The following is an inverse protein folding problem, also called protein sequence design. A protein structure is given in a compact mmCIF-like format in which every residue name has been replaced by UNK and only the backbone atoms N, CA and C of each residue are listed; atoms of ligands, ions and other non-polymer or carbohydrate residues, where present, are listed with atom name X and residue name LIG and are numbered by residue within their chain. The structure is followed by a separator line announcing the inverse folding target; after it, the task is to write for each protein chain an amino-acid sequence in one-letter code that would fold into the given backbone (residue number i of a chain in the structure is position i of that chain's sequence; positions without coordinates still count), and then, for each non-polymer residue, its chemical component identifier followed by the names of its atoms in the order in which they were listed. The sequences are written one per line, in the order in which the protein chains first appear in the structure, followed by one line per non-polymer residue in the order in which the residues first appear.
data_IF_047692179350
#
_entry.id   IF_047692179350
#
_cell.length_a   1.000
_cell.length_b   1.000
_cell.length_c   1.000
_cell.angle_alpha   90.00
_cell.angle_beta   90.00
_cell.angle_gamma   90.00
#
_symmetry.space_group_name_H-M   'P 1'
#
loop_
_entity.id
_entity.type
_entity.pdbx_description
1 polymer ?
#
# COMPACT_ATOMS: atom_id res chain seq x y z
N UNK A 1 40.41 38.59 29.64
CA UNK A 1 39.67 38.47 30.23
C UNK A 1 37.99 38.19 29.45
N UNK A 2 37.58 36.99 29.57
CA UNK A 2 36.21 36.42 28.67
C UNK A 2 35.49 37.79 28.86
N UNK A 3 33.92 37.57 28.07
CA UNK A 3 33.22 36.87 27.64
C UNK A 3 32.45 37.01 26.04
N UNK A 4 32.87 35.58 25.40
CA UNK A 4 32.05 35.23 24.32
C UNK A 4 30.13 34.80 24.86
N UNK A 5 29.54 35.70 25.07
CA UNK A 5 27.76 35.02 25.07
C UNK A 5 27.47 33.94 24.59
N UNK A 6 27.36 32.75 24.70
CA UNK A 6 27.26 31.54 24.37
C UNK A 6 25.71 31.66 23.99
N UNK A 7 25.88 31.52 21.99
CA UNK A 7 24.64 31.53 21.44
C UNK A 7 23.88 30.15 22.08
N UNK A 8 22.56 30.31 22.75
CA UNK A 8 21.83 28.93 23.05
C UNK A 8 21.26 28.68 22.00
N UNK A 9 21.88 27.47 21.54
CA UNK A 9 21.56 27.09 20.43
C UNK A 9 19.94 26.47 20.58
N UNK A 10 18.88 27.43 20.28
CA UNK A 10 17.56 26.66 20.18
C UNK A 10 17.37 25.57 19.54
N UNK A 11 17.24 24.80 20.32
CA UNK A 11 17.34 23.04 19.34
C UNK A 11 16.39 22.98 18.27
N UNK A 12 16.27 22.65 17.34
CA UNK A 12 15.39 22.87 16.49
C UNK A 12 13.91 22.00 16.74
N UNK A 13 12.90 22.14 16.98
CA UNK A 13 11.61 21.42 17.66
C UNK A 13 11.96 19.97 16.63
N UNK A 14 11.43 18.98 17.53
CA UNK A 14 11.50 17.35 16.23
C UNK A 14 10.56 17.96 15.69
N UNK A 15 10.42 17.00 14.26
CA UNK A 15 9.48 17.27 13.61
C UNK A 15 8.46 16.02 14.25
N UNK A 16 6.78 16.94 14.19
CA UNK A 16 5.77 15.75 15.12
C UNK A 16 5.54 15.02 13.77
N UNK A 17 5.93 13.67 13.68
CA UNK A 17 4.58 12.44 12.46
C UNK A 17 3.80 12.83 12.46
N UNK A 18 3.52 13.16 11.23
CA UNK A 18 1.96 12.97 10.28
C UNK A 18 1.64 11.92 9.41
N UNK A 19 0.17 11.69 9.51
CA UNK A 19 -0.39 10.60 8.94
C UNK A 19 -1.48 11.61 8.25
N UNK A 20 -1.89 10.97 6.99
CA UNK A 20 -2.99 11.49 5.61
C UNK A 20 -4.19 10.57 6.44
N UNK A 21 -5.30 11.17 6.53
CA UNK A 21 -6.89 10.68 6.59
C UNK A 21 -7.19 9.85 4.96
N UNK A 22 -6.85 9.20 5.03
CA UNK A 22 -7.52 8.06 3.89
C UNK A 22 -9.08 8.41 3.30
N UNK A 23 -9.72 9.02 3.95
CA UNK A 23 -11.28 9.34 4.04
C UNK A 23 -10.80 10.75 3.36
N UNK A 24 -10.70 11.58 4.04
CA UNK A 24 -10.42 13.44 4.17
C UNK A 24 -9.48 13.87 3.46
N UNK A 25 -8.31 13.24 3.24
CA UNK A 25 -6.90 13.51 3.12
C UNK A 25 -6.52 14.81 3.44
N UNK A 26 -6.98 15.16 5.12
CA UNK A 26 -6.78 15.66 6.52
C UNK A 26 -5.23 15.14 6.99
N UNK A 27 -4.38 16.07 6.60
CA UNK A 27 -2.98 15.49 7.74
C UNK A 27 -3.12 15.82 9.12
N UNK A 28 -2.97 14.96 9.88
CA UNK A 28 -3.09 15.10 11.48
C UNK A 28 -2.13 14.32 12.17
N UNK A 29 -2.01 14.78 13.31
CA UNK A 29 -0.50 14.17 14.06
C UNK A 29 -0.56 12.49 14.19
N UNK A 30 0.58 11.92 14.07
CA UNK A 30 0.29 10.60 13.58
C UNK A 30 0.07 9.94 15.64
N UNK A 31 0.06 10.31 16.60
CA UNK A 31 -0.35 9.47 17.36
C UNK A 31 -1.91 9.59 17.56
N UNK A 32 -2.91 10.40 16.81
CA UNK A 32 -3.66 10.52 17.04
C UNK A 32 -4.66 9.86 15.99
N UNK A 33 -3.46 9.01 15.30
CA UNK A 33 -4.43 7.69 13.88
C UNK A 33 -5.04 6.95 14.34
N UNK A 34 -6.40 6.54 14.34
CA UNK A 34 -7.20 5.63 14.21
C UNK A 34 -7.16 4.45 12.74
N UNK A 35 -6.29 3.33 13.03
CA UNK A 35 -5.84 2.24 12.06
C UNK A 35 -6.08 1.17 11.96
N UNK A 36 -6.16 0.47 11.13
CA UNK A 36 -6.33 -0.93 10.79
C UNK A 36 -6.40 -1.93 9.68
N UNK A 37 -6.35 -2.79 9.72
CA UNK A 37 -6.50 -3.74 8.37
C UNK A 37 -7.65 -3.88 7.47
N UNK A 38 -7.68 -3.76 6.41
CA UNK A 38 -9.18 -4.62 5.56
C UNK A 38 -8.80 -5.34 4.50
N UNK A 39 -9.57 -6.35 4.36
CA UNK A 39 -9.27 -7.48 2.99
C UNK A 39 -9.41 -6.40 1.67
N UNK A 40 -8.40 -6.74 1.01
CA UNK A 40 -8.21 -5.81 -0.36
C UNK A 40 -7.13 -6.52 -1.40
N UNK A 41 -7.72 -7.81 -1.84
CA UNK A 41 -7.24 -8.21 -3.43
C UNK A 41 -6.21 -7.09 -3.83
N UNK A 42 -6.36 -6.30 -3.94
CA UNK A 42 -5.38 -4.80 -4.83
C UNK A 42 -4.05 -4.59 -4.07
N UNK A 43 -4.19 -4.69 -2.89
CA UNK A 43 -3.19 -4.58 -1.47
C UNK A 43 -1.72 -5.65 -1.70
N UNK A 44 -1.01 -5.62 -2.71
CA UNK A 44 0.49 -6.26 -2.03
C UNK A 44 1.09 -5.43 -1.45
N UNK A 45 1.99 -5.91 0.36
CA UNK A 45 2.30 -5.01 0.63
C UNK A 45 3.83 -4.76 0.46
N UNK A 46 4.77 -3.73 0.38
CA UNK A 46 5.65 -2.94 -0.03
C UNK A 46 6.89 -4.40 0.55
N UNK A 47 6.97 -4.68 1.62
CA UNK A 47 8.09 -5.28 2.41
C UNK A 47 8.04 -6.55 2.86
N UNK A 48 6.89 -6.72 3.41
CA UNK A 48 6.01 -8.33 4.37
C UNK A 48 4.73 -9.09 3.67
N UNK A 49 5.24 -9.92 3.27
CA UNK A 49 4.18 -10.31 2.46
C UNK A 49 3.43 -10.88 3.28
N UNK A 50 3.44 -11.13 4.62
CA UNK A 50 2.02 -11.77 5.25
C UNK A 50 1.12 -10.65 5.59
N UNK A 51 0.94 -9.68 4.94
CA UNK A 51 0.26 -8.32 4.66
C UNK A 51 -0.34 -8.55 3.62
N UNK A 52 0.13 -9.20 2.93
CA UNK A 52 -0.43 -9.24 1.06
C UNK A 52 -2.30 -9.75 1.24
N UNK A 53 -3.08 -8.60 0.61
CA UNK A 53 -4.48 -8.93 0.66
C UNK A 53 -4.99 -8.28 1.98
N UNK A 54 -3.88 -7.56 2.69
CA UNK A 54 -4.41 -6.68 3.76
C UNK A 54 -4.45 -5.10 3.77
N UNK A 55 -4.65 -4.06 3.19
CA UNK A 55 -4.71 -3.11 3.25
C UNK A 55 -4.67 -1.99 4.44
N UNK A 56 -3.51 -1.37 4.30
CA UNK A 56 -3.51 -0.62 5.76
C UNK A 56 -4.28 0.47 5.60
N UNK A 57 -5.34 1.22 6.62
CA UNK A 57 -6.21 2.54 6.62
C UNK A 57 -5.80 3.46 7.54
N UNK A 58 -5.72 4.29 7.02
CA UNK A 58 -5.25 5.99 8.69
C UNK A 58 -6.50 6.47 8.92
N UNK A 59 -7.13 6.72 9.44
CA UNK A 59 -7.98 7.92 9.50
C UNK A 59 -7.98 8.92 11.00
N UNK A 60 -8.09 9.66 10.63
CA UNK A 60 -8.33 11.24 11.84
C UNK A 60 -9.66 10.82 12.83
N UNK A 61 -10.14 10.23 12.66
CA UNK A 61 -10.92 9.48 13.89
C UNK A 61 -11.61 8.47 13.47
N UNK A 62 -12.82 7.91 14.91
CA UNK A 62 -13.48 6.04 14.15
C UNK A 62 -14.11 6.85 13.20
N UNK A 63 -15.17 7.55 13.15
CA UNK A 63 -16.03 7.85 11.93
C UNK A 63 -15.68 7.54 10.47
N UNK A 64 -14.43 8.31 10.44
CA UNK A 64 -13.68 8.12 8.66
C UNK A 64 -13.37 6.39 8.51
N UNK A 65 -12.98 5.99 10.01
CA UNK A 65 -12.29 4.65 9.72
C UNK A 65 -13.19 3.60 9.32
N UNK A 66 -14.57 3.75 10.07
CA UNK A 66 -15.86 2.90 9.73
C UNK A 66 -16.78 3.26 8.70
N UNK A 67 -16.29 4.70 8.03
CA UNK A 67 -16.95 4.66 6.79
C UNK A 67 -15.83 3.92 5.36
N UNK A 68 -14.55 3.79 5.63
CA UNK A 68 -14.03 3.49 4.96
C UNK A 68 -13.38 1.70 4.86
N UNK A 69 -13.80 1.03 6.33
CA UNK A 69 -13.92 -0.15 6.59
C UNK A 69 -15.08 -0.71 5.46
N UNK A 70 -16.33 0.09 5.97
CA UNK A 70 -17.70 -0.41 5.18
C UNK A 70 -17.36 -1.00 3.64
N UNK A 71 -17.10 0.68 2.68
CA UNK A 71 -16.79 0.29 1.59
C UNK A 71 -15.71 -1.15 0.99
N UNK A 72 -14.67 -1.48 1.71
CA UNK A 72 -14.26 -2.38 1.74
C UNK A 72 -14.94 -3.97 2.18
N UNK A 73 -15.69 -3.72 3.01
CA UNK A 73 -16.65 -4.95 3.73
C UNK A 73 -17.22 -5.44 1.87
N UNK A 74 -17.55 -4.68 1.17
CA UNK A 74 -18.00 -5.02 0.11
C UNK A 74 -17.39 -4.94 -1.69
N UNK A 75 -16.17 -5.02 -1.29
CA UNK A 75 -15.82 -5.18 -2.30
C UNK A 75 -15.63 -6.98 -2.36
N UNK A 76 -15.60 -7.14 -3.63
CA UNK A 76 -15.25 -8.90 -3.97
C UNK A 76 -13.37 -9.04 -3.90
N UNK A 77 -13.03 -10.35 -2.92
CA UNK A 77 -11.73 -10.40 -2.75
C UNK A 77 -11.47 -11.38 -4.01
N UNK A 78 -10.57 -10.86 -4.91
CA UNK A 78 -10.67 -11.96 -6.20
C UNK A 78 -8.55 -12.30 -5.98
N UNK A 79 -8.96 -13.38 -6.02
CA UNK A 79 -7.47 -14.39 -5.75
C UNK A 79 -6.46 -14.05 -6.87
N UNK A 80 -7.12 -13.89 -7.93
CA UNK A 80 -6.42 -13.64 -9.00
C UNK A 80 -5.27 -12.14 -9.37
N UNK A 81 -6.36 -11.20 -8.71
CA UNK A 81 -6.44 -10.10 -8.58
C UNK A 81 -4.96 -9.32 -7.25
N UNK A 82 -4.81 -10.31 -6.47
CA UNK A 82 -4.22 -10.49 -5.37
C UNK A 82 -2.63 -11.31 -6.05
N UNK A 83 -2.83 -11.82 -6.51
CA UNK A 83 -1.69 -12.74 -7.23
C UNK A 83 -0.92 -11.19 -8.38
N UNK A 84 -1.63 -10.74 -8.98
CA UNK A 84 -1.53 -9.61 -10.39
C UNK A 84 -0.89 -8.94 -9.69
N UNK A 85 -0.83 -8.21 -7.84
CA UNK A 85 -0.64 -7.49 -7.14
C UNK A 85 0.38 -7.53 -6.83
N UNK A 86 0.82 -8.32 -6.42
CA UNK A 86 2.27 -9.41 -6.00
C UNK A 86 3.57 -9.57 -7.58
N UNK A 87 2.82 -9.77 -8.12
CA UNK A 87 3.39 -9.74 -9.84
C UNK A 87 4.02 -7.90 -9.75
N UNK A 88 3.12 -7.21 -9.95
CA UNK A 88 3.34 -5.90 -9.90
C UNK A 88 4.77 -5.48 -8.99
N UNK A 89 4.35 -5.49 -7.58
CA UNK A 89 5.34 -5.25 -6.74
C UNK A 89 7.09 -6.20 -7.08
N UNK A 90 6.82 -7.11 -7.57
CA UNK A 90 8.13 -7.55 -7.37
C UNK A 90 8.96 -7.60 -8.75
N UNK A 91 8.05 -6.89 -9.86
CA UNK A 91 8.61 -6.36 -11.44
C UNK A 91 8.98 -4.44 -11.18
N UNK A 92 8.60 -4.27 -10.09
CA UNK A 92 8.41 -2.60 -9.61
C UNK A 92 9.82 -2.47 -8.45
N UNK A 93 9.61 -3.24 -7.75
CA UNK A 93 10.84 -3.59 -6.69
C UNK A 93 12.21 -4.06 -7.38
N UNK A 94 12.61 -4.41 -8.60
CA UNK A 94 13.48 -4.85 -9.08
C UNK A 94 14.04 -4.82 -10.50
N UNK A 95 14.59 -5.87 -11.28
CA UNK A 95 14.80 -5.76 -12.68
C UNK A 95 13.30 -5.48 -13.09
N UNK A 96 13.40 -5.16 -14.14
CA UNK A 96 12.15 -5.11 -14.97
C UNK A 96 11.29 -6.13 -16.04
N UNK A 97 12.29 -7.27 -15.95
CA UNK A 97 12.12 -8.71 -16.81
C UNK A 97 12.65 -9.41 -15.77
N UNK A 98 11.42 -10.70 -15.15
CA UNK A 98 11.70 -11.97 -14.67
C UNK A 98 11.78 -13.08 -15.04
N UNK A 99 12.45 -14.45 -15.00
CA UNK A 99 12.07 -15.42 -15.25
C UNK A 99 10.54 -15.73 -14.46
N UNK A 100 9.93 -17.00 -15.36
CA UNK A 100 8.95 -17.78 -14.47
C UNK A 100 9.49 -18.16 -12.92
N UNK A 101 10.63 -18.79 -12.76
CA UNK A 101 10.93 -19.12 -11.62
C UNK A 101 11.47 -18.23 -10.69
N UNK A 102 12.27 -17.04 -11.24
CA UNK A 102 12.62 -15.78 -10.54
C UNK A 102 11.09 -15.41 -9.79
N UNK A 103 10.02 -15.03 -10.53
CA UNK A 103 8.79 -14.82 -9.80
C UNK A 103 8.15 -15.31 -9.20
N UNK A 104 8.30 -16.76 -9.42
CA UNK A 104 8.04 -17.69 -8.36
C UNK A 104 8.81 -17.35 -6.85
N UNK A 105 10.17 -17.47 -7.03
CA UNK A 105 10.99 -17.42 -6.09
C UNK A 105 10.42 -16.16 -5.05
N UNK A 106 10.31 -14.77 -5.76
CA UNK A 106 9.77 -14.07 -5.67
C UNK A 106 8.77 -13.62 -4.48
N UNK A 107 7.80 -14.01 -5.09
CA UNK A 107 6.28 -14.18 -4.71
C UNK A 107 5.52 -15.13 -3.83
N UNK A 108 6.63 -16.16 -3.77
CA UNK A 108 5.93 -17.67 -3.57
C UNK A 108 4.85 -18.38 -3.99
N UNK A 109 4.74 -17.26 -5.89
CA UNK A 109 3.66 -18.35 -6.59
C UNK A 109 3.98 -19.12 -7.10
N UNK A 110 3.05 -20.11 -7.59
CA UNK A 110 3.06 -21.55 -8.57
C UNK A 110 2.88 -21.37 -10.18
N UNK A 111 3.83 -21.54 -10.90
CA UNK A 111 3.59 -21.30 -12.21
C UNK A 111 2.12 -20.86 -12.98
N UNK A 112 1.29 -21.94 -12.46
CA UNK A 112 -0.39 -21.88 -12.53
C UNK A 112 -0.84 -20.12 -12.33
N UNK A 113 -0.82 -20.17 -10.84
CA UNK A 113 -1.16 -18.71 -10.29
C UNK A 113 -0.34 -17.71 -11.07
N UNK A 114 0.70 -17.53 -11.52
CA UNK A 114 1.29 -16.78 -12.25
C UNK A 114 1.08 -16.34 -13.51
N UNK A 115 0.83 -17.55 -14.24
CA UNK A 115 -0.36 -17.55 -15.49
C UNK A 115 -1.46 -17.16 -15.47
N UNK A 116 -1.79 -17.18 -14.36
CA UNK A 116 -3.77 -16.68 -14.03
C UNK A 116 -3.58 -15.23 -13.91
N UNK A 117 -2.63 -14.61 -12.51
CA UNK A 117 -2.53 -13.72 -12.65
C UNK A 117 -2.25 -12.44 -13.69
N UNK A 118 -1.36 -12.98 -14.98
CA UNK A 118 -1.29 -12.14 -15.66
C UNK A 118 -2.38 -11.95 -16.96
N UNK A 119 -2.92 -13.20 -16.71
CA UNK A 119 -4.16 -13.09 -17.71
C UNK A 119 -4.87 -12.15 -16.71
N UNK A 120 -5.26 -12.30 -15.55
CA UNK A 120 -6.61 -11.49 -15.09
C UNK A 120 -5.91 -9.63 -15.25
N UNK A 121 -4.93 -9.59 -14.97
CA UNK A 121 -4.05 -7.98 -15.66
C UNK A 121 -4.31 -7.91 -16.76
N UNK A 122 -4.02 -8.57 -17.62
CA UNK A 122 -4.44 -8.15 -19.28
C UNK A 122 -5.51 -8.15 -19.55
N UNK A 123 -6.19 -8.86 -19.24
CA UNK A 123 -7.98 -8.50 -19.52
C UNK A 123 -8.27 -7.42 -18.52
N UNK A 124 -7.91 -7.06 -17.70
CA UNK A 124 -8.28 -5.37 -17.05
C UNK A 124 -7.68 -4.32 -17.71
N UNK A 125 -6.90 -4.41 -18.24
CA UNK A 125 -5.38 -3.62 -19.47
C UNK A 125 -6.40 -3.06 -20.39
N UNK A 126 -7.55 -4.24 -21.08
CA UNK A 126 -8.17 -4.44 -21.85
C UNK A 126 -9.64 -3.34 -21.41
N UNK A 127 -9.99 -4.05 -20.73
CA UNK A 127 -11.25 -3.43 -20.19
C UNK A 127 -11.36 -1.68 -20.10
N UNK A 128 -10.27 -1.38 -19.26
CA UNK A 128 -9.64 0.30 -19.43
C UNK A 128 -9.66 0.91 -20.91
N UNK A 129 -8.82 0.29 -21.61
CA UNK A 129 -8.34 0.75 -22.77
C UNK A 129 -9.85 1.03 -23.63
N UNK A 130 -10.93 0.07 -23.40
CA UNK A 130 -11.72 -0.10 -23.92
C UNK A 130 -13.13 1.68 -23.94
N UNK A 131 -12.56 1.47 -22.22
CA UNK A 131 -13.54 2.19 -21.94
C UNK A 131 -12.63 4.22 -21.11
N UNK A 132 -11.66 4.39 -21.85
CA UNK A 132 -11.18 5.28 -21.95
C UNK A 132 -11.46 6.06 -23.57
N UNK A 133 -11.86 7.14 -23.81
CA UNK A 133 -12.80 7.74 -24.83
C UNK A 133 -11.76 8.31 -26.13
#
# INVERSE_FOLDING_TARGET
MWKRKGRKSRRAARPVPVELCDLCARVFPADESVGGYVPDSSAAHATEDCFDGLRRITACCDEHFDVIKDGYAHRPFVTEELWAAKLTRALTSGPTALSMDQLGCRTGLQEPQIRAAIAWHNERMREQQRTDP
#
